data_IF_604571974764
#
_entry.id   IF_604571974764
#
_cell.length_a   1.000
_cell.length_b   1.000
_cell.length_c   1.000
_cell.angle_alpha   90.00
_cell.angle_beta   90.00
_cell.angle_gamma   90.00
#
_symmetry.space_group_name_H-M   'P 1'
#
loop_
_entity.id
_entity.type
_entity.pdbx_description
1 polymer ?
#
# COMPACT_ATOMS: atom_id res chain seq x y z
N UNK A 1 -35.77 29.68 -17.34
CA UNK A 1 -36.48 28.97 -16.58
C UNK A 1 -36.28 27.70 -15.91
N UNK A 2 -35.26 26.92 -17.55
CA UNK A 2 -34.99 25.66 -16.91
C UNK A 2 -34.08 25.63 -15.65
N UNK A 3 -32.92 26.56 -15.78
CA UNK A 3 -31.86 26.48 -14.28
C UNK A 3 -32.87 27.09 -13.26
N UNK A 4 -33.92 27.23 -13.01
CA UNK A 4 -34.79 27.74 -11.86
C UNK A 4 -35.32 26.27 -11.48
N UNK A 5 -35.96 25.58 -12.17
CA UNK A 5 -36.47 24.45 -11.95
C UNK A 5 -35.60 23.05 -11.48
N UNK A 6 -33.63 23.13 -12.24
CA UNK A 6 -33.26 22.36 -11.83
C UNK A 6 -32.22 22.97 -10.36
N UNK A 7 -32.57 24.10 -10.13
CA UNK A 7 -32.06 24.66 -8.52
C UNK A 7 -33.77 24.30 -8.11
N UNK A 8 -34.47 24.03 -8.19
CA UNK A 8 -35.87 24.03 -7.44
C UNK A 8 -35.58 22.48 -6.59
N UNK A 9 -35.10 21.80 -7.84
CA UNK A 9 -35.33 20.30 -7.94
C UNK A 9 -33.89 20.28 -7.10
N UNK A 10 -33.28 19.98 -7.11
CA UNK A 10 -32.08 20.25 -6.44
C UNK A 10 -31.95 20.66 -4.80
N UNK A 11 -33.04 21.21 -4.55
CA UNK A 11 -33.58 21.72 -3.23
C UNK A 11 -34.00 20.86 -2.32
N UNK A 12 -35.30 20.29 -3.35
CA UNK A 12 -36.72 19.15 -3.08
C UNK A 12 -35.44 18.07 -3.01
N UNK A 13 -34.62 17.55 -3.25
CA UNK A 13 -34.35 16.15 -3.10
C UNK A 13 -32.79 16.32 -1.87
N UNK A 14 -32.45 17.47 -1.71
CA UNK A 14 -31.54 17.77 -0.67
C UNK A 14 -32.38 18.05 0.63
N UNK A 15 -33.98 18.56 0.64
CA UNK A 15 -34.81 18.48 1.94
C UNK A 15 -35.20 17.30 1.62
N UNK A 16 -35.40 16.50 0.91
CA UNK A 16 -36.14 14.87 1.04
C UNK A 16 -34.95 14.33 2.03
N UNK A 17 -33.79 13.98 1.77
CA UNK A 17 -32.79 13.62 2.21
C UNK A 17 -32.19 13.89 3.69
N UNK A 18 -32.71 15.19 4.06
CA UNK A 18 -32.71 15.94 4.83
C UNK A 18 -33.52 15.47 6.53
N UNK A 19 -34.60 15.20 5.59
CA UNK A 19 -36.23 14.88 6.46
C UNK A 19 -35.61 13.54 6.58
N UNK A 20 -35.17 13.00 6.03
CA UNK A 20 -35.62 11.29 6.10
C UNK A 20 -33.77 10.98 7.13
N UNK A 21 -32.97 11.38 6.99
CA UNK A 21 -31.66 11.75 7.58
C UNK A 21 -32.32 12.15 9.51
N UNK A 22 -33.18 13.39 9.26
CA UNK A 22 -33.71 13.21 10.95
C UNK A 22 -34.55 12.69 11.69
N UNK A 23 -35.17 11.86 10.87
CA UNK A 23 -35.91 10.52 10.93
C UNK A 23 -35.16 9.64 11.90
N UNK A 24 -34.09 8.58 10.41
CA UNK A 24 -33.48 8.35 10.89
C UNK A 24 -32.69 8.36 12.02
N UNK A 25 -32.26 9.56 12.71
CA UNK A 25 -30.97 9.84 13.69
C UNK A 25 -32.06 10.01 15.32
N UNK A 26 -32.83 10.24 15.08
CA UNK A 26 -34.55 10.13 15.80
C UNK A 26 -34.87 8.78 16.51
N UNK A 27 -34.68 7.73 15.56
CA UNK A 27 -34.80 6.40 15.56
C UNK A 27 -33.63 5.81 16.58
N UNK A 28 -33.58 5.13 17.48
CA UNK A 28 -32.35 4.06 18.24
C UNK A 28 -32.13 2.88 17.33
N UNK A 29 -33.32 2.54 16.68
CA UNK A 29 -33.06 0.96 16.16
C UNK A 29 -32.23 1.53 14.72
N UNK A 30 -32.97 2.39 14.02
CA UNK A 30 -32.03 2.80 12.70
C UNK A 30 -30.40 3.37 13.04
N UNK A 31 -30.14 3.94 14.43
CA UNK A 31 -28.82 4.14 14.87
C UNK A 31 -28.10 3.17 14.69
N UNK A 32 -28.33 1.96 15.65
CA UNK A 32 -27.60 0.64 16.13
C UNK A 32 -27.45 0.15 15.23
N UNK A 33 -28.50 -0.31 14.26
CA UNK A 33 -27.87 -0.96 12.78
C UNK A 33 -27.18 -0.51 11.96
N UNK A 34 -27.31 0.93 11.53
CA UNK A 34 -25.73 1.51 10.67
C UNK A 34 -25.02 1.27 12.03
N UNK A 35 -24.54 1.78 13.33
CA UNK A 35 -23.62 0.97 14.15
C UNK A 35 -23.05 -0.49 14.12
N UNK A 36 -23.63 -1.40 13.68
CA UNK A 36 -23.50 -2.84 13.98
C UNK A 36 -22.81 -2.49 12.15
N UNK A 37 -23.27 -2.19 11.53
CA UNK A 37 -23.13 -2.23 10.27
C UNK A 37 -21.49 -2.06 9.82
N UNK A 38 -21.19 -0.93 10.40
CA UNK A 38 -20.13 0.01 10.65
C UNK A 38 -18.97 -1.17 11.68
N UNK A 39 -19.54 -1.73 12.66
CA UNK A 39 -18.54 -2.01 13.25
C UNK A 39 -18.25 -3.84 12.92
N UNK A 40 -19.16 -4.41 12.02
CA UNK A 40 -18.57 -5.03 11.38
C UNK A 40 -17.99 -5.04 9.92
N UNK A 41 -18.41 -3.80 9.42
CA UNK A 41 -17.30 -3.16 8.16
C UNK A 41 -16.13 -3.02 8.77
N UNK A 42 -15.57 -2.55 9.44
CA UNK A 42 -14.25 -2.28 10.15
C UNK A 42 -13.60 -3.94 10.78
N UNK A 43 -14.49 -4.59 10.96
CA UNK A 43 -13.95 -6.32 11.14
C UNK A 43 -13.68 -6.34 9.65
N UNK A 44 -14.32 -6.40 8.88
CA UNK A 44 -13.81 -6.92 7.98
C UNK A 44 -12.45 -6.07 6.96
N UNK A 45 -12.57 -5.18 6.83
CA UNK A 45 -11.32 -4.36 6.82
C UNK A 45 -9.76 -4.95 7.96
N UNK A 46 -10.04 -4.97 8.81
CA UNK A 46 -8.65 -5.62 9.94
C UNK A 46 -8.51 -6.88 10.20
N UNK A 47 -9.78 -7.69 10.61
CA UNK A 47 -9.46 -8.98 11.12
C UNK A 47 -9.41 -10.21 10.05
N UNK A 48 -9.62 -10.12 9.02
CA UNK A 48 -9.84 -10.75 7.37
C UNK A 48 -8.93 -10.39 6.35
N UNK A 49 -8.13 -11.15 5.84
CA UNK A 49 -7.24 -10.98 4.90
C UNK A 49 -7.31 -10.95 3.51
N UNK A 50 -8.56 -12.02 2.88
CA UNK A 50 -8.74 -12.20 1.46
C UNK A 50 -9.92 -11.29 1.52
N UNK A 51 -10.77 -11.10 2.35
CA UNK A 51 -11.83 -10.08 1.67
C UNK A 51 -11.62 -9.19 2.58
N UNK A 52 -10.22 -8.04 3.07
CA UNK A 52 -10.27 -6.89 3.64
C UNK A 52 -9.39 -6.60 1.94
N UNK A 53 -10.14 -4.86 1.53
CA UNK A 53 -9.32 -4.45 0.74
C UNK A 53 -7.63 -3.46 1.12
N UNK A 54 -8.14 -3.61 2.34
CA UNK A 54 -6.76 -2.89 3.56
C UNK A 54 -5.81 -4.01 3.64
N UNK A 55 -5.80 -5.30 4.24
CA UNK A 55 -5.03 -6.13 3.67
C UNK A 55 -4.55 -6.41 2.54
N UNK A 56 -5.30 -6.50 1.11
CA UNK A 56 -5.00 -6.99 0.07
C UNK A 56 -3.70 -5.42 -0.41
N UNK A 57 -4.16 -4.15 -0.64
CA UNK A 57 -3.32 -3.11 -0.61
C UNK A 57 -2.13 -3.20 -0.21
N UNK A 58 -1.83 -3.44 1.27
CA UNK A 58 -0.61 -3.59 2.25
C UNK A 58 0.03 -4.76 0.96
N UNK A 59 -0.54 -5.88 1.13
CA UNK A 59 -0.06 -7.10 0.28
C UNK A 59 0.62 -6.78 -1.20
N UNK A 60 -0.09 -6.06 -2.23
CA UNK A 60 0.22 -5.33 -3.39
C UNK A 60 1.45 -4.32 -3.15
N UNK A 61 1.46 -3.67 -2.03
CA UNK A 61 2.31 -2.61 -1.92
C UNK A 61 4.01 -3.60 -1.71
N UNK A 62 3.89 -4.65 -0.94
CA UNK A 62 4.94 -5.38 -0.71
C UNK A 62 5.32 -6.25 -1.75
N UNK A 63 4.53 -7.35 -1.99
CA UNK A 63 4.95 -7.59 -3.16
C UNK A 63 5.50 -7.27 -4.19
N UNK A 64 4.67 -5.59 -4.87
CA UNK A 64 5.88 -4.88 -5.65
C UNK A 64 6.75 -4.90 -5.42
N UNK A 65 6.89 -4.17 -3.73
CA UNK A 65 8.82 -4.13 -3.56
C UNK A 65 9.62 -4.82 -3.92
N UNK A 66 8.94 -5.98 -3.27
CA UNK A 66 10.06 -7.62 -3.14
C UNK A 66 10.26 -8.13 -5.09
N UNK A 67 9.08 -7.80 -5.41
CA UNK A 67 9.11 -7.99 -7.14
C UNK A 67 10.28 -7.20 -7.73
N UNK A 68 10.25 -5.91 -7.49
CA UNK A 68 11.01 -5.43 -8.30
C UNK A 68 12.13 -5.39 -7.82
N UNK A 69 12.78 -5.88 -6.42
CA UNK A 69 14.22 -5.99 -6.19
C UNK A 69 14.50 -7.43 -6.85
N UNK A 70 13.46 -8.42 -7.02
CA UNK A 70 13.55 -9.59 -7.66
C UNK A 70 14.02 -9.84 -9.11
N UNK A 71 13.59 -8.94 -9.71
CA UNK A 71 13.93 -8.80 -10.87
C UNK A 71 15.14 -7.33 -11.54
N UNK A 72 15.25 -7.11 -10.62
CA UNK A 72 16.58 -5.97 -11.00
C UNK A 72 18.05 -5.81 -10.35
N UNK A 73 17.48 -7.01 -9.16
CA UNK A 73 18.95 -7.15 -8.20
C UNK A 73 20.21 -7.93 -8.82
N UNK A 74 19.95 -8.77 -9.57
CA UNK A 74 21.07 -9.65 -10.59
C UNK A 74 21.41 -8.62 -11.54
N UNK A 75 21.30 -7.38 -11.81
CA UNK A 75 21.89 -6.29 -12.25
C UNK A 75 23.00 -5.41 -11.63
N UNK A 76 22.99 -5.68 -10.18
CA UNK A 76 23.87 -4.92 -9.18
C UNK A 76 24.65 -5.48 -8.55
N UNK A 77 25.20 -6.46 -9.40
CA UNK A 77 26.70 -7.46 -9.06
C UNK A 77 27.84 -6.50 -9.15
N UNK A 78 28.06 -5.37 -8.67
CA UNK A 78 28.83 -4.88 -8.59
C UNK A 78 29.19 -4.18 -7.40
N UNK A 79 28.09 -4.47 -6.74
CA UNK A 79 28.37 -4.23 -5.27
C UNK A 79 29.96 -4.61 -4.49
N UNK A 80 30.41 -3.81 -3.32
CA UNK A 80 31.56 -4.02 -2.81
C UNK A 80 31.91 -2.56 -2.19
N UNK A 81 33.14 -2.70 -1.29
CA UNK A 81 33.99 -1.73 -0.34
C UNK A 81 34.45 -0.66 -1.13
N UNK A 82 34.77 -0.81 -2.45
CA UNK A 82 35.82 0.03 -3.08
C UNK A 82 37.25 -0.42 -3.10
N UNK A 83 38.38 0.69 -2.76
CA UNK A 83 39.27 0.41 -2.80
C UNK A 83 39.94 -0.70 -1.74
N UNK A 84 39.28 0.28 -0.44
CA UNK A 84 39.65 -0.29 0.98
C UNK A 84 38.64 -1.56 1.09
N UNK A 85 38.89 -2.51 1.92
CA UNK A 85 38.04 -3.75 1.92
C UNK A 85 37.78 -3.46 3.22
N UNK A 86 38.00 -2.79 4.07
CA UNK A 86 37.32 -2.24 5.10
C UNK A 86 36.51 -1.25 5.14
N UNK A 87 35.92 -0.94 4.13
CA UNK A 87 35.46 0.46 4.14
C UNK A 87 33.72 -0.11 3.71
N UNK A 88 33.28 0.81 3.97
CA UNK A 88 31.79 0.56 3.33
C UNK A 88 30.84 -0.76 3.53
N UNK A 89 31.09 -1.39 4.65
CA UNK A 89 30.91 -2.75 4.61
C UNK A 89 31.50 -3.54 4.72
N UNK A 90 32.34 -4.02 3.98
CA UNK A 90 33.73 -4.73 3.73
C UNK A 90 32.86 -5.34 2.58
N UNK A 91 34.02 -6.57 2.28
CA UNK A 91 33.38 -7.81 1.44
C UNK A 91 32.12 -8.91 2.15
N UNK A 92 31.24 -8.83 1.49
CA UNK A 92 29.87 -9.62 2.49
C UNK A 92 29.36 -10.62 1.56
N UNK A 93 28.89 -11.45 1.33
CA UNK A 93 28.25 -12.81 0.98
C UNK A 93 26.52 -12.77 1.82
N UNK A 94 25.79 -12.49 1.12
CA UNK A 94 24.54 -12.54 0.90
C UNK A 94 23.94 -13.99 0.63
N UNK A 95 22.87 -14.74 1.36
CA UNK A 95 22.42 -16.25 1.21
C UNK A 95 20.71 -15.45 0.88
N UNK A 96 20.23 -16.18 0.16
CA UNK A 96 18.96 -16.59 -0.43
C UNK A 96 18.70 -15.05 -0.74
N UNK A 97 18.99 -14.55 -1.82
CA UNK A 97 18.87 -13.04 -2.90
C UNK A 97 18.89 -13.79 -3.88
N UNK A 98 18.17 -12.87 -4.58
CA UNK A 98 18.21 -13.43 -6.27
C UNK A 98 19.52 -12.41 -7.06
N UNK A 99 20.06 -13.52 -7.23
CA UNK A 99 21.31 -13.50 -7.91
C UNK A 99 21.21 -14.23 -9.68
N UNK A 100 22.04 -13.65 -10.58
CA UNK A 100 21.93 -14.12 -12.04
C UNK A 100 22.52 -15.88 -11.57
N UNK A 101 21.50 -16.35 -12.25
CA UNK A 101 21.61 -18.22 -11.69
C UNK A 101 21.74 -18.72 -10.57
N UNK A 102 21.92 -17.83 -9.54
CA UNK A 102 22.19 -18.03 -8.39
C UNK A 102 21.41 -17.39 -7.38
N UNK A 103 21.11 -18.16 -5.98
CA UNK A 103 20.74 -17.53 -4.64
C UNK A 103 21.57 -17.05 -3.85
N UNK A 104 22.77 -16.40 -3.99
CA UNK A 104 23.90 -15.72 -3.33
C UNK A 104 24.82 -14.97 -4.22
N UNK A 105 24.70 -13.40 -3.62
CA UNK A 105 25.58 -12.39 -4.00
C UNK A 105 26.44 -11.96 -3.03
N UNK A 106 27.79 -12.08 -3.42
CA UNK A 106 28.78 -11.54 -2.75
C UNK A 106 29.25 -10.03 -3.50
N UNK A 107 29.52 -9.14 -2.63
CA UNK A 107 29.52 -7.36 -2.85
C UNK A 107 30.91 -7.88 -2.21
N UNK A 108 31.89 -7.78 -3.70
CA UNK A 108 33.19 -7.47 -3.61
C UNK A 108 33.95 -6.47 -4.54
N UNK A 109 33.53 -6.27 -5.25
CA UNK A 109 33.76 -4.93 -6.00
C UNK A 109 34.82 -3.59 -5.34
N UNK A 110 35.66 -3.72 -6.34
CA UNK A 110 36.64 -2.57 -5.93
C UNK A 110 36.56 -1.36 -6.92
N UNK A 111 35.44 -0.96 -7.14
CA UNK A 111 35.10 0.34 -7.64
C UNK A 111 34.12 1.20 -6.52
N UNK A 112 34.48 2.57 -6.51
CA UNK A 112 33.94 3.28 -5.24
C UNK A 112 32.30 3.27 -5.43
N UNK A 113 31.77 3.06 -4.50
CA UNK A 113 30.22 2.75 -4.10
C UNK A 113 29.57 4.18 -3.96
N UNK A 114 28.66 4.50 -4.85
CA UNK A 114 28.05 5.33 -4.89
C UNK A 114 26.93 5.99 -5.97
N UNK A 115 26.25 7.28 -6.33
CA UNK A 115 25.18 7.45 -7.18
C UNK A 115 25.91 7.23 -8.55
N UNK A 116 25.88 6.62 -9.83
CA UNK A 116 26.49 6.25 -10.82
C UNK A 116 27.52 5.78 -10.97
N UNK A 117 28.15 5.11 -9.62
CA UNK A 117 28.69 3.75 -9.01
C UNK A 117 27.86 2.63 -8.79
N UNK A 118 29.09 1.74 -8.45
CA UNK A 118 28.67 0.17 -8.10
C UNK A 118 27.43 0.44 -6.13
#
# INVERSE_FOLDING_TARGET
LSENYEKLNNFLNNYNTLNTLVKLSSDPSAVNDARDNLGSSAKNLLDVKANSPAYQAVLLALNAAVGLWQVTSYAFTACGPGRDENANGGIQTFNNVPGQNTTTITCNSYYEPGHGGP
#
